data_IF_087532159983
#
_entry.id   IF_087532159983
#
_cell.length_a   1.000
_cell.length_b   1.000
_cell.length_c   1.000
_cell.angle_alpha   90.00
_cell.angle_beta   90.00
_cell.angle_gamma   90.00
#
_symmetry.space_group_name_H-M   'P 1'
#
loop_
_entity.id
_entity.type
_entity.pdbx_description
1 polymer ?
#
# COMPACT_ATOMS: atom_id res chain seq x y z
N UNK A 1 -15.60 0.94 78.23
CA UNK A 1 -16.67 0.55 77.79
C UNK A 1 -15.99 -0.57 77.19
N UNK A 2 -15.68 -2.59 77.74
CA UNK A 2 -16.30 -3.17 78.56
C UNK A 2 -17.72 -3.84 77.66
N UNK A 3 -18.14 -4.85 78.15
CA UNK A 3 -19.19 -5.90 77.67
C UNK A 3 -18.97 -6.41 75.83
N UNK A 4 -18.50 -7.77 75.78
CA UNK A 4 -18.59 -9.02 76.63
C UNK A 4 -19.43 -9.20 77.39
N UNK A 5 -19.99 -10.79 76.82
CA UNK A 5 -21.14 -11.93 76.96
C UNK A 5 -20.85 -12.54 76.00
N UNK A 6 -21.02 -14.05 75.53
CA UNK A 6 -20.88 -15.13 76.04
C UNK A 6 -22.51 -15.98 76.61
N UNK A 7 -22.51 -17.01 76.25
CA UNK A 7 -21.54 -18.43 76.15
C UNK A 7 -22.62 -19.10 76.11
N UNK A 8 -22.19 -20.30 74.58
CA UNK A 8 -22.85 -21.64 74.98
C UNK A 8 -21.79 -22.67 74.55
N UNK A 9 -21.57 -23.73 75.30
CA UNK A 9 -20.48 -24.70 74.83
C UNK A 9 -20.81 -26.26 75.05
N UNK A 10 -19.54 -26.88 75.31
CA UNK A 10 -19.64 -28.47 75.91
C UNK A 10 -20.21 -29.25 74.23
N UNK A 11 -19.74 -30.08 74.19
CA UNK A 11 -18.65 -31.07 74.19
C UNK A 11 -19.10 -32.07 72.96
N UNK A 12 -17.97 -33.29 72.57
CA UNK A 12 -16.49 -34.33 72.86
C UNK A 12 -15.43 -33.53 72.11
N UNK A 13 -14.45 -34.30 72.43
CA UNK A 13 -12.84 -33.75 71.70
C UNK A 13 -12.93 -35.51 71.09
N UNK A 14 -12.05 -35.17 70.02
CA UNK A 14 -11.07 -36.47 69.12
C UNK A 14 -10.25 -37.84 69.63
N UNK A 15 -10.74 -38.93 68.60
CA UNK A 15 -9.54 -39.91 68.63
C UNK A 15 -9.96 -41.11 67.81
N UNK A 16 -9.07 -41.54 67.39
CA UNK A 16 -8.72 -43.09 66.81
C UNK A 16 -9.98 -43.44 65.95
N UNK A 17 -9.15 -44.30 64.91
CA UNK A 17 -7.76 -44.71 64.43
C UNK A 17 -8.34 -45.15 63.16
N UNK A 18 -7.14 -45.44 61.82
CA UNK A 18 -7.10 -46.24 60.65
C UNK A 18 -7.37 -45.60 59.02
N UNK A 19 -6.07 -45.25 58.54
CA UNK A 19 -5.76 -45.07 57.06
C UNK A 19 -4.36 -46.15 56.73
N UNK A 20 -4.65 -47.05 56.32
CA UNK A 20 -3.53 -47.82 56.22
C UNK A 20 -2.45 -47.62 55.09
N UNK A 21 -1.32 -47.96 55.69
CA UNK A 21 0.01 -47.90 54.96
C UNK A 21 0.26 -48.54 53.62
N UNK A 22 1.32 -48.14 52.90
CA UNK A 22 1.98 -47.89 52.92
C UNK A 22 2.90 -46.77 51.77
N UNK A 23 4.40 -45.94 52.33
CA UNK A 23 4.56 -44.67 51.13
C UNK A 23 6.03 -44.37 51.55
N UNK A 24 6.72 -45.01 52.48
CA UNK A 24 8.15 -44.49 52.95
C UNK A 24 9.25 -43.42 51.87
N UNK A 25 9.02 -42.65 52.26
CA UNK A 25 10.64 -41.97 52.42
C UNK A 25 11.18 -41.08 53.62
N UNK A 26 11.99 -41.81 54.19
CA UNK A 26 12.86 -41.52 55.46
C UNK A 26 14.02 -40.32 55.77
N UNK A 27 13.90 -38.92 55.56
CA UNK A 27 15.03 -38.55 55.56
C UNK A 27 16.58 -39.00 56.13
N UNK A 28 17.62 -38.96 56.28
CA UNK A 28 18.75 -38.92 56.76
C UNK A 28 19.23 -37.40 57.73
N UNK A 29 19.16 -37.73 59.07
CA UNK A 29 19.68 -36.92 59.70
C UNK A 29 20.59 -38.14 60.88
N UNK A 30 22.49 -37.93 60.75
CA UNK A 30 23.20 -38.54 61.19
C UNK A 30 23.44 -38.15 63.43
N UNK A 31 23.44 -38.83 64.31
CA UNK A 31 23.89 -38.78 65.44
C UNK A 31 24.83 -39.94 65.62
N UNK A 32 26.17 -39.89 66.43
CA UNK A 32 26.89 -40.26 66.64
C UNK A 32 26.59 -41.74 67.73
N UNK A 33 27.41 -43.09 67.09
CA UNK A 33 27.52 -43.91 67.70
C UNK A 33 28.91 -44.10 68.84
N UNK A 34 28.22 -44.78 70.13
CA UNK A 34 29.83 -44.69 70.62
C UNK A 34 29.71 -46.20 71.35
N UNK A 35 31.07 -46.97 71.06
CA UNK A 35 31.02 -47.69 71.79
C UNK A 35 30.63 -48.93 72.40
N UNK A 36 30.69 -49.96 71.34
CA UNK A 36 29.96 -51.56 72.07
C UNK A 36 31.09 -52.66 71.32
N UNK A 37 31.93 -52.93 71.30
CA UNK A 37 32.76 -53.98 70.86
C UNK A 37 32.16 -55.55 71.24
N UNK A 38 31.82 -56.00 69.77
CA UNK A 38 31.65 -57.13 70.03
C UNK A 38 32.25 -57.92 68.81
N UNK A 39 33.04 -59.28 69.06
CA UNK A 39 33.98 -59.88 67.88
C UNK A 39 33.10 -60.50 66.36
N UNK A 40 32.79 -59.85 65.72
CA UNK A 40 32.08 -60.30 64.70
C UNK A 40 33.16 -61.24 64.08
N UNK A 41 33.11 -62.87 63.77
CA UNK A 41 33.98 -63.33 63.38
C UNK A 41 33.88 -63.11 61.64
N UNK A 42 35.58 -63.09 61.14
CA UNK A 42 35.29 -63.08 59.74
C UNK A 42 35.07 -64.11 59.30
N UNK A 43 33.96 -63.67 58.31
CA UNK A 43 33.09 -64.35 57.55
C UNK A 43 34.33 -64.19 56.26
N UNK A 44 35.06 -65.86 56.21
CA UNK A 44 36.17 -66.00 55.07
C UNK A 44 34.82 -65.74 54.00
N UNK A 45 35.01 -65.57 53.07
CA UNK A 45 34.35 -65.29 51.55
C UNK A 45 34.61 -66.45 51.03
N UNK A 46 33.92 -67.75 50.90
CA UNK A 46 33.36 -68.62 50.12
C UNK A 46 34.08 -68.12 48.65
N UNK A 47 34.78 -69.32 47.96
CA UNK A 47 35.64 -68.50 46.75
C UNK A 47 33.97 -68.06 45.36
N UNK A 48 34.27 -67.08 45.22
CA UNK A 48 33.19 -66.59 44.02
C UNK A 48 32.99 -67.45 43.39
N UNK A 49 31.24 -67.84 42.52
CA UNK A 49 31.22 -68.88 41.77
C UNK A 49 31.42 -67.59 40.32
N UNK A 50 32.58 -67.95 39.50
CA UNK A 50 32.34 -66.97 38.90
C UNK A 50 32.26 -67.94 37.21
N UNK A 51 31.29 -67.94 36.41
CA UNK A 51 30.60 -68.84 34.98
C UNK A 51 31.77 -69.24 34.36
N UNK A 52 31.50 -70.44 33.98
CA UNK A 52 32.82 -71.29 32.96
C UNK A 52 32.90 -70.28 32.21
N UNK A 53 31.95 -69.41 30.46
CA UNK A 53 32.41 -68.62 30.33
C UNK A 53 32.95 -67.75 30.72
N UNK A 54 32.91 -66.76 31.71
CA UNK A 54 33.80 -65.84 31.79
C UNK A 54 35.26 -66.18 32.19
N UNK A 55 35.45 -67.56 33.19
CA UNK A 55 36.57 -68.06 32.99
C UNK A 55 37.61 -68.15 31.40
N UNK A 56 36.55 -69.07 30.75
CA UNK A 56 36.72 -68.75 29.33
C UNK A 56 37.20 -67.90 28.81
N UNK A 57 37.19 -66.70 28.91
CA UNK A 57 37.44 -65.67 28.44
C UNK A 57 38.90 -65.02 29.01
N UNK A 58 39.32 -65.35 30.23
CA UNK A 58 40.31 -65.34 30.49
C UNK A 58 41.67 -66.55 30.45
N UNK A 59 40.75 -67.53 29.86
CA UNK A 59 41.92 -68.86 29.35
C UNK A 59 42.69 -68.71 28.20
N UNK A 60 42.11 -67.82 27.66
CA UNK A 60 42.79 -67.17 26.51
C UNK A 60 43.72 -66.44 26.58
N UNK A 61 44.66 -66.58 26.05
CA UNK A 61 46.51 -65.33 26.57
C UNK A 61 45.63 -64.16 25.84
N UNK A 62 45.66 -63.05 26.81
CA UNK A 62 45.35 -61.98 26.15
C UNK A 62 46.05 -61.47 25.38
N UNK A 63 47.21 -61.72 24.52
CA UNK A 63 48.01 -61.51 23.25
C UNK A 63 46.73 -61.49 22.04
N UNK A 64 45.89 -62.53 22.27
CA UNK A 64 45.15 -62.68 21.10
C UNK A 64 44.34 -61.47 20.84
N UNK A 65 43.71 -60.38 22.28
CA UNK A 65 43.12 -59.85 22.01
C UNK A 65 43.30 -58.51 22.15
N UNK A 66 43.95 -57.56 20.95
CA UNK A 66 44.74 -56.23 21.27
C UNK A 66 43.75 -54.77 21.67
N UNK A 67 43.02 -55.64 21.67
CA UNK A 67 41.51 -54.69 21.67
C UNK A 67 40.90 -54.71 22.84
N UNK A 68 41.00 -55.68 24.01
CA UNK A 68 40.47 -56.14 25.07
C UNK A 68 40.65 -55.09 26.22
N UNK A 69 39.54 -54.55 26.47
CA UNK A 69 39.54 -53.66 27.56
C UNK A 69 39.24 -53.80 29.36
N UNK A 70 40.11 -55.25 29.50
CA UNK A 70 39.86 -55.88 30.68
C UNK A 70 41.34 -56.56 31.08
N UNK A 71 41.44 -57.06 32.48
CA UNK A 71 42.72 -57.68 33.26
C UNK A 71 42.02 -58.83 33.94
N UNK A 72 42.51 -60.08 33.51
CA UNK A 72 41.73 -61.07 34.56
C UNK A 72 42.91 -61.33 35.97
N UNK A 73 42.41 -61.54 37.21
CA UNK A 73 43.11 -61.76 38.29
C UNK A 73 42.91 -63.55 38.45
N UNK A 74 43.86 -63.54 39.49
CA UNK A 74 44.27 -65.16 39.85
C UNK A 74 43.29 -66.56 39.80
N UNK A 75 41.76 -65.75 40.06
CA UNK A 75 40.75 -66.84 40.09
C UNK A 75 40.02 -66.83 39.03
N UNK A 76 40.47 -66.11 37.60
CA UNK A 76 39.72 -65.97 36.52
C UNK A 76 38.71 -64.96 36.44
N UNK A 77 38.85 -64.08 37.67
CA UNK A 77 37.68 -63.09 37.15
C UNK A 77 38.21 -61.69 36.83
N UNK A 78 37.42 -61.47 35.47
CA UNK A 78 37.17 -60.06 34.77
C UNK A 78 37.30 -58.72 35.29
N UNK A 79 38.37 -57.66 35.27
CA UNK A 79 38.06 -56.81 35.88
C UNK A 79 38.49 -55.71 34.82
N UNK A 80 37.68 -54.43 34.91
CA UNK A 80 37.83 -53.80 33.60
C UNK A 80 38.56 -52.74 33.65
N UNK A 81 39.07 -52.11 32.98
CA UNK A 81 40.24 -50.84 32.97
C UNK A 81 39.07 -49.77 33.14
N UNK A 82 40.01 -48.72 33.65
CA UNK A 82 39.55 -47.91 33.89
C UNK A 82 38.47 -46.69 32.82
N UNK A 83 37.00 -46.58 32.87
CA UNK A 83 36.56 -46.40 32.03
C UNK A 83 35.18 -47.34 31.13
N UNK A 84 35.63 -48.77 31.66
CA UNK A 84 34.74 -49.56 30.82
C UNK A 84 33.98 -50.52 32.16
N UNK A 85 32.94 -51.13 31.74
CA UNK A 85 31.95 -52.00 31.97
C UNK A 85 31.48 -53.08 31.33
N UNK A 86 30.34 -53.59 31.90
CA UNK A 86 29.93 -54.50 31.33
C UNK A 86 30.78 -55.96 31.48
N UNK A 87 29.89 -57.27 31.16
CA UNK A 87 30.30 -58.57 31.71
C UNK A 87 31.64 -58.80 31.24
N UNK A 88 32.11 -58.35 30.05
CA UNK A 88 33.35 -58.53 29.22
C UNK A 88 34.28 -57.23 29.01
N UNK A 89 33.80 -56.30 29.92
CA UNK A 89 34.19 -54.64 30.11
C UNK A 89 34.13 -54.26 28.35
N UNK A 90 33.26 -54.56 27.82
CA UNK A 90 33.03 -54.38 26.30
C UNK A 90 32.45 -52.67 25.99
N UNK A 91 31.40 -52.39 27.22
CA UNK A 91 30.57 -51.24 27.06
C UNK A 91 31.75 -50.15 27.84
N UNK A 92 32.26 -48.97 27.03
CA UNK A 92 32.47 -47.81 27.68
C UNK A 92 31.68 -47.11 28.54
N UNK A 93 32.21 -46.60 29.59
CA UNK A 93 31.48 -45.13 30.64
C UNK A 93 31.47 -44.36 30.04
N UNK A 94 30.33 -43.66 29.48
CA UNK A 94 30.37 -42.42 28.81
C UNK A 94 30.40 -41.34 30.15
N UNK A 95 30.48 -39.86 29.46
CA UNK A 95 30.53 -38.87 30.34
C UNK A 95 30.05 -38.71 31.78
N UNK A 96 30.09 -39.19 32.80
CA UNK A 96 29.30 -38.38 33.73
C UNK A 96 28.33 -37.32 33.86
N UNK A 97 26.92 -38.02 34.10
CA UNK A 97 25.82 -36.92 33.40
C UNK A 97 24.80 -36.74 32.16
N UNK A 98 25.79 -37.90 31.42
CA UNK A 98 25.46 -38.16 30.49
C UNK A 98 24.15 -38.62 30.14
N UNK A 99 22.87 -37.97 29.30
CA UNK A 99 21.25 -38.33 29.37
C UNK A 99 21.78 -40.33 28.87
N UNK A 100 21.10 -40.83 29.78
CA UNK A 100 20.99 -42.22 29.77
C UNK A 100 19.64 -43.39 28.77
N UNK A 101 18.99 -42.23 28.08
CA UNK A 101 17.84 -42.70 27.03
C UNK A 101 18.31 -41.98 25.73
N UNK A 102 19.07 -40.53 25.61
CA UNK A 102 19.67 -39.81 24.62
C UNK A 102 20.61 -39.42 24.11
N UNK A 103 21.15 -39.72 25.16
CA UNK A 103 23.06 -40.45 25.28
C UNK A 103 23.81 -41.75 24.43
N UNK A 104 24.85 -41.44 24.13
CA UNK A 104 25.39 -42.89 23.92
C UNK A 104 27.09 -42.42 23.72
N UNK A 105 27.74 -43.74 24.02
CA UNK A 105 29.00 -43.32 23.87
C UNK A 105 30.11 -44.50 22.99
N UNK A 106 30.98 -44.32 22.51
CA UNK A 106 31.74 -45.24 21.69
C UNK A 106 33.03 -45.37 22.49
N UNK A 107 33.30 -44.40 23.29
CA UNK A 107 34.73 -44.31 23.93
C UNK A 107 34.29 -43.45 25.36
N UNK A 108 35.42 -44.43 26.57
CA UNK A 108 35.45 -43.46 27.89
C UNK A 108 35.20 -42.02 28.02
N UNK A 109 34.24 -42.09 28.59
CA UNK A 109 34.46 -40.18 28.91
C UNK A 109 33.51 -39.38 27.47
N UNK A 110 33.01 -39.60 26.04
CA UNK A 110 32.51 -39.32 25.31
C UNK A 110 31.43 -39.21 26.05
N UNK A 111 29.88 -38.65 25.44
CA UNK A 111 28.74 -38.29 25.20
C UNK A 111 27.92 -38.01 23.38
N UNK A 112 27.58 -38.66 23.26
CA UNK A 112 27.02 -38.35 21.56
C UNK A 112 25.40 -38.70 21.66
N UNK A 113 25.21 -37.48 21.04
CA UNK A 113 23.33 -37.21 20.91
C UNK A 113 23.14 -38.20 20.26
N UNK A 114 21.54 -39.06 20.44
CA UNK A 114 20.50 -39.56 19.59
C UNK A 114 20.62 -37.96 18.33
N UNK A 115 19.53 -38.74 17.28
CA UNK A 115 19.16 -37.78 16.34
C UNK A 115 18.21 -37.10 17.33
N UNK A 116 17.75 -35.57 17.26
CA UNK A 116 16.67 -34.87 18.00
C UNK A 116 17.79 -33.88 19.50
N UNK A 117 18.38 -34.54 19.97
CA UNK A 117 19.05 -33.93 21.11
C UNK A 117 20.53 -33.31 20.89
N UNK A 118 20.74 -32.31 21.58
CA UNK A 118 22.61 -31.63 21.37
C UNK A 118 22.58 -31.75 23.13
N UNK A 119 23.73 -30.58 23.22
CA UNK A 119 24.55 -30.52 24.38
C UNK A 119 25.31 -31.22 24.53
N UNK A 120 26.63 -30.85 25.51
CA UNK A 120 27.61 -31.94 26.23
C UNK A 120 27.12 -33.28 27.19
N UNK A 121 25.85 -33.09 27.54
CA UNK A 121 25.17 -34.18 28.14
C UNK A 121 24.01 -34.54 27.22
N UNK A 122 23.50 -34.40 26.61
CA UNK A 122 22.74 -34.70 25.39
C UNK A 122 20.85 -34.67 26.25
N UNK A 123 21.07 -34.11 26.84
CA UNK A 123 19.81 -32.99 28.17
C UNK A 123 19.26 -32.69 27.08
N UNK A 124 19.51 -31.69 26.41
CA UNK A 124 18.83 -30.58 25.36
C UNK A 124 18.03 -30.99 24.18
N UNK A 125 16.60 -31.13 24.20
CA UNK A 125 16.21 -31.10 22.56
C UNK A 125 16.36 -30.59 21.85
N UNK A 126 16.37 -30.64 20.32
CA UNK A 126 16.96 -30.01 18.91
C UNK A 126 15.23 -29.62 19.04
N UNK A 127 15.51 -28.51 18.95
CA UNK A 127 13.57 -27.92 18.24
C UNK A 127 13.24 -27.89 16.79
N UNK A 128 12.26 -27.88 16.33
CA UNK A 128 12.04 -28.13 14.89
C UNK A 128 12.29 -27.38 13.87
N UNK A 129 13.00 -27.83 13.22
CA UNK A 129 13.89 -26.65 11.90
C UNK A 129 12.92 -25.54 11.63
N UNK A 130 13.79 -24.37 11.50
CA UNK A 130 13.10 -22.93 11.76
C UNK A 130 12.14 -22.57 12.46
N UNK A 131 11.92 -23.12 13.43
CA UNK A 131 11.82 -22.56 14.57
C UNK A 131 12.14 -21.15 15.04
N UNK A 132 11.28 -20.09 15.05
CA UNK A 132 12.16 -18.84 15.41
C UNK A 132 12.15 -18.60 16.72
N UNK A 133 10.69 -18.59 17.45
CA UNK A 133 10.14 -17.56 18.38
C UNK A 133 9.65 -19.03 19.17
N UNK A 134 10.00 -20.08 19.90
CA UNK A 134 9.94 -20.96 20.61
C UNK A 134 11.10 -21.95 21.18
N UNK A 135 10.62 -22.58 22.22
CA UNK A 135 11.24 -23.98 22.64
C UNK A 135 10.84 -25.35 22.30
N UNK A 136 11.57 -26.17 22.56
CA UNK A 136 10.97 -27.36 22.74
C UNK A 136 10.84 -28.57 24.00
N UNK A 137 9.96 -29.29 24.28
CA UNK A 137 10.13 -30.15 25.56
C UNK A 137 10.10 -31.74 24.80
N UNK A 138 9.82 -32.23 23.89
CA UNK A 138 9.69 -32.98 23.04
C UNK A 138 10.63 -32.92 21.99
N UNK A 139 12.05 -33.49 21.23
CA UNK A 139 12.66 -33.81 20.35
C UNK A 139 11.65 -33.18 19.12
N UNK A 140 12.45 -32.28 18.31
CA UNK A 140 11.50 -31.87 17.00
C UNK A 140 10.10 -31.26 17.17
N UNK A 141 9.99 -30.83 18.28
CA UNK A 141 8.57 -29.56 18.78
C UNK A 141 9.11 -28.01 18.56
N UNK A 142 8.18 -27.59 18.17
CA UNK A 142 7.85 -26.09 18.70
C UNK A 142 6.78 -25.36 19.25
N UNK A 143 6.80 -25.06 20.47
CA UNK A 143 6.05 -24.39 21.04
C UNK A 143 6.18 -22.86 21.63
N UNK A 144 5.63 -22.13 21.31
CA UNK A 144 5.65 -20.54 20.74
C UNK A 144 6.14 -19.80 22.17
N UNK A 145 6.57 -18.68 22.04
CA UNK A 145 7.09 -17.97 22.99
C UNK A 145 5.43 -17.09 22.94
N UNK A 146 4.91 -16.73 24.13
CA UNK A 146 3.77 -15.83 24.62
C UNK A 146 3.89 -14.80 23.36
N UNK A 147 2.59 -14.56 22.95
CA UNK A 147 2.79 -13.46 21.55
C UNK A 147 2.82 -14.23 19.71
N UNK A 148 3.46 -15.38 19.83
CA UNK A 148 3.71 -16.17 18.13
C UNK A 148 2.54 -17.47 18.15
N UNK A 149 2.66 -17.84 16.99
CA UNK A 149 1.92 -18.96 16.29
C UNK A 149 1.89 -19.38 15.22
N UNK A 150 1.38 -20.58 14.56
CA UNK A 150 2.17 -21.10 13.33
C UNK A 150 3.25 -22.05 13.95
N UNK A 151 3.39 -23.44 13.12
CA UNK A 151 4.42 -24.57 12.70
C UNK A 151 5.47 -24.10 13.56
N UNK A 152 6.40 -22.99 13.35
CA UNK A 152 7.61 -22.43 13.13
C UNK A 152 7.84 -21.18 14.46
N UNK A 153 6.61 -21.22 14.75
CA UNK A 153 6.18 -19.71 16.06
C UNK A 153 7.13 -17.82 15.25
N UNK A 154 6.98 -18.15 13.90
CA UNK A 154 6.87 -17.20 12.52
C UNK A 154 6.09 -15.86 12.78
N UNK A 155 5.02 -16.24 12.70
CA UNK A 155 3.34 -15.43 12.94
C UNK A 155 3.56 -14.49 14.22
N UNK A 156 3.11 -13.49 13.95
CA UNK A 156 2.80 -12.45 15.74
C UNK A 156 1.60 -12.94 15.79
N UNK A 157 1.12 -12.66 16.96
CA UNK A 157 0.13 -12.54 17.38
C UNK A 157 -0.45 -11.21 17.42
N UNK A 158 -1.37 -10.30 17.06
CA UNK A 158 -1.82 -9.05 16.65
C UNK A 158 -2.71 -8.65 18.27
N UNK A 159 -2.40 -7.43 18.54
CA UNK A 159 -3.44 -6.73 19.56
C UNK A 159 -5.04 -7.62 19.57
N UNK A 160 -5.60 -7.73 21.19
CA UNK A 160 -6.94 -7.68 21.01
C UNK A 160 -7.66 -6.93 20.62
N UNK A 161 -8.59 -7.08 19.95
CA UNK A 161 -9.24 -6.56 18.51
C UNK A 161 -9.06 -6.03 17.56
N UNK A 162 -7.98 -6.60 16.82
CA UNK A 162 -7.31 -6.53 15.83
C UNK A 162 -7.62 -7.11 14.30
N UNK A 163 -8.52 -6.61 13.94
CA UNK A 163 -9.33 -7.59 12.67
C UNK A 163 -8.32 -7.93 11.68
N UNK A 164 -8.14 -8.87 11.54
CA UNK A 164 -7.12 -9.17 10.33
C UNK A 164 -7.01 -8.86 8.65
N UNK A 165 -8.38 -8.39 8.54
CA UNK A 165 -9.26 -7.64 7.55
C UNK A 165 -9.04 -6.02 7.28
N UNK A 166 -8.81 -5.85 8.30
CA UNK A 166 -8.44 -3.81 8.96
C UNK A 166 -7.27 -4.04 8.92
N UNK A 167 -6.22 -4.65 9.67
CA UNK A 167 -4.98 -4.01 10.27
C UNK A 167 -4.10 -5.39 10.24
N UNK A 168 -3.43 -5.73 10.61
CA UNK A 168 -2.06 -6.62 10.67
C UNK A 168 -0.94 -6.23 11.89
N UNK A 169 -0.10 -7.15 11.89
CA UNK A 169 1.14 -6.89 13.15
C UNK A 169 2.46 -7.78 12.37
N UNK A 170 3.71 -6.81 12.95
CA UNK A 170 4.77 -7.45 12.47
C UNK A 170 5.45 -7.84 13.58
N UNK A 171 4.77 -7.52 15.37
CA UNK A 171 5.25 -7.59 16.40
C UNK A 171 4.13 -7.81 17.05
N UNK A 172 4.03 -9.15 18.11
CA UNK A 172 3.38 -9.85 19.01
C UNK A 172 2.63 -8.13 19.79
N UNK A 173 0.80 -8.42 19.90
CA UNK A 173 0.69 -7.00 20.41
C UNK A 173 0.47 -5.91 19.84
N UNK A 174 0.68 -5.37 18.34
CA UNK A 174 0.88 -4.08 17.76
C UNK A 174 -0.55 -4.70 17.15
N UNK A 175 -0.95 -3.46 16.51
CA UNK A 175 -2.04 -3.60 15.61
C UNK A 175 -1.76 -2.24 14.42
N UNK A 176 -1.24 -2.59 13.03
CA UNK A 176 -1.02 -1.78 12.35
C UNK A 176 -2.16 -1.51 11.27
N UNK A 177 -2.58 -0.52 10.82
CA UNK A 177 -3.98 -0.22 9.86
C UNK A 177 -3.74 -0.23 8.66
N UNK A 178 -4.41 -1.31 7.72
CA UNK A 178 -4.44 -1.25 6.06
C UNK A 178 -5.12 0.05 5.79
N UNK A 179 -4.87 0.97 4.87
CA UNK A 179 -5.20 1.93 3.84
C UNK A 179 -6.53 2.23 4.29
N UNK A 180 -7.52 3.43 4.62
CA UNK A 180 -8.69 3.39 4.57
C UNK A 180 -9.05 2.86 6.03
N UNK A 181 -8.38 2.95 7.12
CA UNK A 181 -8.57 2.33 8.24
C UNK A 181 -7.73 3.75 9.15
N UNK A 182 -8.05 3.58 10.32
CA UNK A 182 -7.47 4.36 12.02
C UNK A 182 -7.98 3.68 13.08
N UNK A 183 -7.26 4.70 14.21
CA UNK A 183 -6.86 4.45 15.70
C UNK A 183 -6.44 3.34 15.77
N UNK A 184 -6.53 2.96 17.04
CA UNK A 184 -5.77 1.73 17.87
C UNK A 184 -6.04 0.59 17.64
N UNK A 185 -7.07 0.19 17.35
CA UNK A 185 -7.79 -1.02 17.01
C UNK A 185 -8.08 -0.77 15.23
N UNK A 186 -7.79 -0.37 14.65
CA UNK A 186 -8.34 0.35 13.39
C UNK A 186 -10.07 -0.15 12.66
N UNK A 187 -10.59 0.12 14.16
CA UNK A 187 -11.88 0.34 13.65
C UNK A 187 -12.62 1.40 13.50
N UNK A 188 -12.01 2.70 13.16
CA UNK A 188 -12.38 3.37 12.32
C UNK A 188 -11.94 4.02 11.25
N UNK A 189 -13.25 4.80 10.00
CA UNK A 189 -12.62 4.81 9.17
C UNK A 189 -11.39 5.71 8.94
N UNK A 190 -10.40 5.60 7.74
CA UNK A 190 -10.20 6.77 7.47
C UNK A 190 -10.18 7.65 6.43
N UNK A 191 -10.36 8.53 6.54
CA UNK A 191 -10.49 9.44 4.78
C UNK A 191 -9.49 9.31 3.82
N UNK A 192 -9.96 9.34 2.74
CA UNK A 192 -8.96 8.74 1.64
C UNK A 192 -7.96 10.31 1.40
N UNK A 193 -6.37 9.51 1.34
CA UNK A 193 -5.48 11.08 1.91
C UNK A 193 -5.52 11.79 0.30
N UNK A 194 -5.63 13.08 0.82
CA UNK A 194 -5.85 14.17 0.02
C UNK A 194 -7.08 14.75 0.54
N UNK A 195 -8.21 13.84 0.46
CA UNK A 195 -9.55 14.39 1.24
C UNK A 195 -9.35 15.39 1.89
N UNK A 196 -10.21 16.97 1.54
CA UNK A 196 -9.63 18.22 1.90
C UNK A 196 -11.10 18.90 3.06
N UNK A 197 -12.21 18.46 1.90
CA UNK A 197 -13.66 18.97 3.07
C UNK A 197 -14.73 17.85 2.51
N UNK A 198 -14.38 16.89 3.41
CA UNK A 198 -14.96 15.76 3.12
C UNK A 198 -15.06 14.60 4.48
N UNK A 199 -15.98 13.50 4.28
CA UNK A 199 -15.24 12.60 5.34
C UNK A 199 -15.63 11.25 4.89
N UNK A 200 -15.58 10.23 5.90
CA UNK A 200 -15.69 8.87 5.35
C UNK A 200 -17.16 7.96 6.15
N UNK A 201 -17.16 7.22 5.62
CA UNK A 201 -18.54 6.32 6.20
C UNK A 201 -17.80 4.92 6.13
N UNK A 202 -17.76 4.47 4.53
CA UNK A 202 -16.64 3.30 4.34
C UNK A 202 -15.02 3.71 4.25
N UNK A 203 -14.59 2.73 4.37
CA UNK A 203 -12.51 2.42 4.01
C UNK A 203 -12.15 2.89 2.65
N UNK A 204 -11.64 4.08 2.59
CA UNK A 204 -10.69 4.61 0.87
C UNK A 204 -12.07 5.91 0.63
N UNK A 205 -13.24 5.79 1.35
CA UNK A 205 -14.11 6.89 0.96
C UNK A 205 -13.55 8.38 1.27
N UNK A 206 -14.03 9.65 0.23
CA UNK A 206 -14.28 10.70 0.61
C UNK A 206 -15.75 11.44 0.66
N UNK A 207 -16.36 11.35 1.35
CA UNK A 207 -17.47 11.59 0.98
C UNK A 207 -17.99 13.49 1.21
N UNK A 208 -17.75 14.61 0.32
CA UNK A 208 -18.42 15.88 -0.09
C UNK A 208 -18.97 16.78 1.22
N UNK A 209 -17.98 17.55 1.74
CA UNK A 209 -19.41 18.53 2.56
C UNK A 209 -20.18 19.29 1.56
N UNK A 210 -21.11 19.77 1.96
CA UNK A 210 -22.51 20.38 1.03
C UNK A 210 -21.29 21.80 0.54
N UNK A 211 -21.51 22.03 -0.61
CA UNK A 211 -20.62 22.67 -1.59
C UNK A 211 -19.36 22.50 -1.98
N UNK A 212 -18.96 21.39 -1.89
CA UNK A 212 -17.36 20.77 -2.41
C UNK A 212 -17.82 19.59 -3.34
N UNK A 213 -16.81 19.34 -4.19
CA UNK A 213 -17.28 17.69 -5.29
C UNK A 213 -15.48 17.84 -5.70
N UNK A 214 -15.65 16.60 -6.78
CA UNK A 214 -14.27 15.87 -6.75
C UNK A 214 -13.88 14.65 -5.85
N UNK A 215 -13.26 13.64 -6.74
CA UNK A 215 -12.75 12.42 -5.71
C UNK A 215 -12.18 13.01 -4.56
N UNK A 216 -11.60 13.88 -4.13
CA UNK A 216 -10.85 14.87 -3.13
C UNK A 216 -11.68 15.43 -2.04
N UNK A 217 -12.45 16.27 -2.61
CA UNK A 217 -13.15 17.12 -2.22
C UNK A 217 -12.80 18.40 -2.43
N UNK A 218 -11.78 18.51 -2.97
CA UNK A 218 -11.38 19.78 -3.90
C UNK A 218 -11.60 21.03 -4.33
N UNK A 219 -12.74 20.91 -5.47
CA UNK A 219 -13.05 21.59 -6.17
C UNK A 219 -14.23 22.13 -5.37
N UNK A 220 -14.57 23.82 -5.33
CA UNK A 220 -15.45 24.59 -5.03
C UNK A 220 -16.66 24.07 -5.50
N UNK A 221 -17.84 24.02 -5.47
CA UNK A 221 -19.43 24.40 -6.13
C UNK A 221 -19.80 26.05 -6.25
N UNK A 222 -19.30 26.96 -7.40
CA UNK A 222 -19.64 28.19 -7.28
C UNK A 222 -21.22 28.36 -7.14
N UNK A 223 -21.66 30.31 -7.32
CA UNK A 223 -23.09 30.01 -6.93
C UNK A 223 -23.80 29.18 -8.08
N UNK A 224 -25.53 29.57 -8.10
CA UNK A 224 -25.97 29.19 -8.88
C UNK A 224 -25.81 29.81 -10.40
N UNK A 225 -25.80 29.46 -11.30
CA UNK A 225 -25.41 30.73 -12.28
C UNK A 225 -24.41 30.66 -12.94
N UNK A 226 -23.30 30.87 -11.68
CA UNK A 226 -22.15 31.45 -12.59
C UNK A 226 -21.35 30.68 -13.50
N UNK A 227 -20.88 31.48 -14.98
CA UNK A 227 -20.55 31.05 -16.17
C UNK A 227 -19.57 30.23 -15.80
N UNK A 228 -19.07 28.93 -16.13
CA UNK A 228 -18.26 28.20 -16.42
C UNK A 228 -17.41 28.61 -17.48
N UNK A 229 -17.07 29.57 -18.24
CA UNK A 229 -16.30 29.91 -18.93
C UNK A 229 -16.06 30.97 -18.48
N UNK A 230 -16.40 31.86 -17.74
CA UNK A 230 -16.14 33.04 -17.60
C UNK A 230 -15.79 33.64 -16.32
N UNK A 231 -16.37 32.96 -15.46
CA UNK A 231 -16.69 33.00 -13.61
C UNK A 231 -15.45 31.84 -13.53
N UNK A 232 -15.55 31.85 -11.90
CA UNK A 232 -14.64 30.30 -11.44
C UNK A 232 -15.11 31.31 -9.98
N UNK A 233 -14.15 30.02 -8.87
CA UNK A 233 -14.95 30.44 -7.34
C UNK A 233 -13.62 29.18 -6.54
N UNK A 234 -12.85 30.04 -5.74
CA UNK A 234 -12.04 29.83 -4.77
C UNK A 234 -13.15 29.01 -3.47
N UNK A 235 -14.42 29.75 -3.11
CA UNK A 235 -15.06 28.89 -2.25
C UNK A 235 -16.52 28.60 -2.34
N UNK A 236 -16.82 27.29 -1.74
CA UNK A 236 -18.62 27.20 -2.04
C UNK A 236 -19.46 28.44 -2.21
N UNK A 237 -20.32 28.25 -3.31
CA UNK A 237 -21.36 29.20 -3.39
C UNK A 237 -20.93 31.06 -3.42
N UNK A 238 -19.51 31.76 -3.69
CA UNK A 238 -18.92 32.56 -4.95
C UNK A 238 -19.07 32.29 -5.84
N UNK A 239 -19.15 33.29 -6.63
CA UNK A 239 -18.71 33.46 -8.31
C UNK A 239 -17.53 34.86 -8.26
N UNK A 240 -16.87 34.27 -9.02
CA UNK A 240 -15.58 35.78 -9.12
C UNK A 240 -15.21 35.72 -10.86
N UNK A 241 -15.65 36.66 -11.27
CA UNK A 241 -15.63 36.73 -12.70
C UNK A 241 -13.99 36.78 -13.40
N UNK A 242 -13.62 36.26 -14.52
CA UNK A 242 -12.62 36.25 -15.56
C UNK A 242 -12.49 37.94 -15.63
N UNK A 243 -11.07 38.44 -15.84
CA UNK A 243 -10.96 39.97 -16.70
C UNK A 243 -11.55 39.94 -17.88
N UNK A 244 -12.51 41.19 -17.41
CA UNK A 244 -13.20 41.57 -19.04
C UNK A 244 -14.98 41.31 -18.45
N UNK A 245 -15.12 40.62 -17.60
CA UNK A 245 -16.46 40.57 -17.18
C UNK A 245 -16.96 40.59 -16.35
N UNK A 246 -18.67 40.69 -16.01
CA UNK A 246 -18.92 41.34 -15.08
C UNK A 246 -20.04 40.74 -14.39
N UNK A 247 -21.34 41.58 -13.92
CA UNK A 247 -22.37 40.57 -13.14
C UNK A 247 -22.38 39.37 -11.91
N UNK A 248 -23.59 39.13 -11.41
CA UNK A 248 -23.38 37.80 -10.03
C UNK A 248 -22.97 36.62 -10.82
N UNK A 249 -23.29 36.58 -12.42
CA UNK A 249 -23.43 35.39 -12.58
C UNK A 249 -21.90 35.32 -13.97
N UNK A 250 -21.19 36.40 -14.15
CA UNK A 250 -19.68 36.64 -14.84
C UNK A 250 -20.60 36.65 -16.27
N UNK A 251 -22.05 37.23 -16.78
CA UNK A 251 -22.89 36.80 -18.15
C UNK A 251 -22.52 38.05 -18.91
N UNK A 252 -22.50 39.44 -17.72
CA UNK A 252 -22.29 40.46 -18.41
C UNK A 252 -20.59 40.76 -19.35
N UNK A 253 -20.45 41.15 -20.34
CA UNK A 253 -19.21 41.94 -20.99
C UNK A 253 -18.87 43.43 -19.80
N UNK A 254 -17.58 43.34 -19.69
CA UNK A 254 -17.17 44.87 -19.37
C UNK A 254 -16.85 45.68 -21.06
N UNK A 255 -17.14 46.77 -21.27
CA UNK A 255 -17.15 47.55 -22.45
C UNK A 255 -15.83 48.33 -22.39
N UNK A 256 -15.49 48.51 -22.94
CA UNK A 256 -14.04 49.61 -23.84
C UNK A 256 -14.44 50.60 -22.15
N UNK A 257 -13.11 51.00 -21.49
CA UNK A 257 -13.27 52.19 -20.28
C UNK A 257 -13.30 53.24 -21.31
N UNK A 258 -14.61 54.02 -20.71
CA UNK A 258 -14.81 55.25 -21.13
C UNK A 258 -15.92 55.22 -22.25
N UNK A 259 -16.32 54.23 -22.88
CA UNK A 259 -17.32 54.21 -23.77
C UNK A 259 -18.45 54.25 -23.23
N UNK A 260 -19.38 55.23 -23.57
CA UNK A 260 -20.56 56.24 -23.48
C UNK A 260 -21.76 55.67 -23.26
N UNK A 261 -22.21 56.06 -25.11
CA UNK A 261 -23.47 55.67 -25.71
C UNK A 261 -22.77 54.21 -26.30
N UNK A 262 -22.35 53.20 -25.77
CA UNK A 262 -22.28 51.80 -26.56
C UNK A 262 -22.76 50.37 -25.59
N UNK A 263 -22.45 49.51 -25.99
CA UNK A 263 -22.77 48.05 -25.87
C UNK A 263 -21.31 47.36 -25.89
N UNK A 264 -21.08 45.74 -25.47
CA UNK A 264 -20.01 45.27 -25.80
C UNK A 264 -20.68 43.50 -26.42
N UNK A 265 -20.38 43.04 -26.74
CA UNK A 265 -20.66 41.71 -26.84
C UNK A 265 -19.25 40.68 -26.63
N UNK A 266 -18.41 41.07 -26.77
CA UNK A 266 -17.73 40.82 -26.56
C UNK A 266 -16.83 41.62 -25.47
N UNK A 267 -16.07 40.96 -24.44
CA UNK A 267 -15.07 41.98 -23.23
C UNK A 267 -14.36 43.14 -24.35
N UNK A 268 -13.80 44.35 -23.72
CA UNK A 268 -13.50 45.45 -24.39
C UNK A 268 -13.74 46.18 -25.24
N UNK A 269 -15.05 45.91 -26.24
CA UNK A 269 -15.41 46.16 -27.33
C UNK A 269 -16.50 47.69 -27.05
N UNK A 270 -17.24 48.76 -27.29
CA UNK A 270 -17.34 49.30 -27.37
C UNK A 270 -18.61 49.49 -28.92
N UNK A 271 -19.52 49.39 -28.75
CA UNK A 271 -20.31 49.04 -30.30
C UNK A 271 -21.86 50.36 -29.96
N UNK A 272 -21.13 51.18 -30.62
CA UNK A 272 -22.17 52.56 -30.05
C UNK A 272 -24.07 52.17 -30.73
N UNK A 273 -24.27 52.70 -29.74
CA UNK A 273 -25.84 53.22 -30.07
C UNK A 273 -26.12 54.34 -31.62
N UNK A 274 -27.57 53.77 -31.51
CA UNK A 274 -27.90 54.68 -33.14
C UNK A 274 -27.62 55.86 -32.57
N UNK A 275 -27.25 56.78 -33.43
CA UNK A 275 -26.76 58.27 -33.34
C UNK A 275 -25.76 58.80 -32.32
N UNK A 276 -24.62 57.82 -31.83
CA UNK A 276 -23.33 57.83 -31.45
C UNK A 276 -22.53 57.41 -32.37
N UNK A 277 -20.97 58.00 -32.21
CA UNK A 277 -19.86 57.57 -33.20
C UNK A 277 -18.38 57.93 -32.55
N UNK A 278 -17.63 57.56 -32.71
CA UNK A 278 -16.28 57.51 -32.11
C UNK A 278 -16.02 56.21 -31.77
N UNK A 279 -14.63 55.94 -31.23
CA UNK A 279 -13.95 54.74 -31.05
C UNK A 279 -14.85 54.53 -29.26
N UNK A 280 -15.15 55.74 -28.21
CA UNK A 280 -15.74 55.80 -27.11
C UNK A 280 -17.20 55.80 -27.30
N UNK A 281 -17.85 56.08 -28.40
CA UNK A 281 -19.19 56.16 -28.59
C UNK A 281 -19.42 58.14 -27.75
N UNK A 282 -18.89 58.57 -27.78
CA UNK A 282 -19.17 60.20 -27.31
C UNK A 282 -18.81 61.07 -28.33
N UNK A 283 -18.94 61.01 -29.05
CA UNK A 283 -19.63 62.14 -31.03
C UNK A 283 -20.95 61.57 -30.66
N UNK A 284 -21.89 62.64 -30.73
CA UNK A 284 -22.77 62.92 -31.30
C UNK A 284 -23.51 62.89 -32.56
N UNK A 285 -23.89 62.07 -33.35
CA UNK A 285 -24.47 62.68 -34.71
C UNK A 285 -25.20 63.04 -35.25
N UNK A 286 -25.75 64.12 -35.17
CA UNK A 286 -25.93 65.60 -35.11
C UNK A 286 -26.22 66.02 -36.48
N UNK A 287 -25.40 66.04 -37.58
CA UNK A 287 -24.96 66.31 -39.10
C UNK A 287 -26.97 66.57 -39.78
N UNK A 288 -27.28 65.59 -40.09
CA UNK A 288 -28.76 65.57 -40.79
C UNK A 288 -30.10 66.32 -39.99
N UNK A 289 -29.79 66.72 -38.85
CA UNK A 289 -30.88 67.31 -37.79
C UNK A 289 -30.03 68.99 -38.39
N UNK A 290 -28.95 69.27 -38.12
CA UNK A 290 -28.67 70.44 -38.44
C UNK A 290 -29.02 71.06 -39.83
N UNK A 291 -29.09 70.03 -40.61
CA UNK A 291 -29.07 70.19 -42.45
C UNK A 291 -30.09 69.57 -42.69
N UNK A 292 -31.54 69.86 -42.64
CA UNK A 292 -32.54 69.81 -43.01
C UNK A 292 -32.58 69.95 -44.32
N UNK A 293 -32.91 68.51 -45.70
CA UNK A 293 -33.24 68.82 -46.68
C UNK A 293 -31.96 68.87 -47.41
N UNK A 294 -30.39 68.43 -46.91
CA UNK A 294 -29.29 67.88 -47.63
C UNK A 294 -29.50 66.79 -48.87
N UNK A 295 -30.54 65.91 -48.16
CA UNK A 295 -30.82 65.08 -49.33
C UNK A 295 -32.34 65.22 -49.57
N UNK A 296 -32.22 64.99 -50.91
CA UNK A 296 -33.05 66.00 -52.29
C UNK A 296 -34.13 64.84 -52.57
N UNK A 297 -35.23 64.89 -53.00
CA UNK A 297 -35.76 63.62 -54.04
C UNK A 297 -36.60 62.53 -52.53
N UNK A 298 -36.82 63.18 -51.63
CA UNK A 298 -37.44 62.39 -50.69
C UNK A 298 -36.85 61.18 -49.97
N UNK A 299 -35.29 61.25 -50.03
CA UNK A 299 -34.09 60.56 -49.67
C UNK A 299 -33.67 60.61 -48.25
N UNK A 300 -33.40 59.30 -47.92
CA UNK A 300 -33.32 59.30 -46.16
C UNK A 300 -32.10 59.56 -45.73
N UNK A 301 -31.51 60.97 -44.71
CA UNK A 301 -30.54 61.16 -44.62
C UNK A 301 -30.08 59.95 -43.21
N UNK A 302 -28.55 59.85 -43.50
CA UNK A 302 -27.79 59.34 -42.18
C UNK A 302 -26.61 59.69 -41.76
N UNK A 303 -26.83 60.56 -40.36
CA UNK A 303 -25.68 61.48 -39.98
C UNK A 303 -24.46 60.39 -39.80
N UNK A 304 -23.14 60.65 -40.23
CA UNK A 304 -21.76 59.79 -40.50
C UNK A 304 -20.61 60.85 -39.57
N UNK A 305 -19.80 60.13 -38.95
CA UNK A 305 -18.59 60.80 -38.71
C UNK A 305 -17.64 62.14 -39.63
N UNK A 306 -17.12 62.96 -39.38
CA UNK A 306 -16.38 63.91 -39.71
C UNK A 306 -15.58 63.41 -40.78
N UNK A 307 -14.70 62.01 -40.22
CA UNK A 307 -13.73 61.53 -41.24
C UNK A 307 -14.27 60.87 -42.23
N UNK A 308 -15.81 59.94 -42.71
CA UNK A 308 -17.05 59.31 -43.05
C UNK A 308 -17.14 60.63 -44.63
N UNK A 309 -17.13 61.79 -43.48
CA UNK A 309 -17.38 62.68 -45.03
C UNK A 309 -18.84 63.57 -44.21
N UNK A 310 -19.31 62.99 -43.07
CA UNK A 310 -20.52 63.64 -42.25
C UNK A 310 -21.66 63.12 -42.51
N UNK A 311 -22.00 63.10 -43.56
CA UNK A 311 -23.66 62.35 -44.24
C UNK A 311 -23.18 61.36 -45.90
N UNK A 312 -24.77 60.53 -44.90
CA UNK A 312 -24.55 59.73 -46.32
C UNK A 312 -26.11 59.93 -46.69
N UNK A 313 -26.96 59.98 -48.04
CA UNK A 313 -27.88 60.03 -48.46
C UNK A 313 -28.40 58.70 -48.78
N UNK A 314 -29.45 58.07 -48.28
CA UNK A 314 -30.16 56.60 -49.33
C UNK A 314 -30.83 57.36 -50.44
N UNK A 315 -30.94 57.17 -51.19
CA UNK A 315 -31.63 57.58 -52.34
C UNK A 315 -32.95 56.28 -52.99
N UNK A 316 -33.55 56.74 -53.43
CA UNK A 316 -34.49 56.11 -53.84
C UNK A 316 -34.53 55.95 -54.91
N UNK A 317 -35.37 54.67 -55.71
CA UNK A 317 -35.16 54.19 -57.20
C UNK A 317 -35.21 55.19 -58.30
N UNK A 318 -34.30 55.24 -59.18
CA UNK A 318 -34.34 56.27 -59.74
C UNK A 318 -33.37 57.63 -59.73
N UNK A 319 -33.02 58.05 -58.34
CA UNK A 319 -31.76 58.32 -58.10
C UNK A 319 -30.46 58.59 -57.38
N UNK A 320 -29.53 59.30 -58.08
CA UNK A 320 -28.38 58.89 -57.63
C UNK A 320 -27.70 60.22 -57.57
N UNK A 321 -26.63 60.34 -57.01
CA UNK A 321 -24.99 61.40 -55.83
C UNK A 321 -25.57 61.17 -54.76
N UNK A 322 -24.45 62.16 -54.00
CA UNK A 322 -24.27 62.65 -52.68
C UNK A 322 -25.44 62.73 -51.82
N UNK A 323 -26.07 63.71 -52.89
CA UNK A 323 -27.55 64.35 -52.67
C UNK A 323 -28.82 64.01 -52.84
N UNK A 324 -28.69 62.70 -54.03
CA UNK A 324 -29.63 62.21 -54.75
C UNK A 324 -30.26 62.90 -55.48
N UNK A 325 -29.02 64.11 -56.16
CA UNK A 325 -30.21 65.24 -57.12
C UNK A 325 -29.62 64.74 -58.69
N UNK A 326 -29.29 63.42 -58.85
CA UNK A 326 -29.17 63.10 -60.24
C UNK A 326 -30.39 62.15 -60.24
N UNK A 327 -31.37 62.36 -61.28
CA UNK A 327 -32.22 61.60 -61.81
C UNK A 327 -32.35 60.66 -62.90
N UNK A 328 -32.02 59.48 -62.70
CA UNK A 328 -31.41 58.34 -63.24
C UNK A 328 -32.85 57.66 -64.07
N UNK A 329 -32.66 57.33 -65.52
CA UNK A 329 -33.72 56.68 -66.47
C UNK A 329 -33.60 55.34 -66.46
N UNK A 330 -32.99 54.74 -65.70
CA UNK A 330 -32.21 53.41 -65.87
C UNK A 330 -33.36 52.92 -64.20
N UNK A 331 -34.27 52.03 -63.89
CA UNK A 331 -34.18 51.22 -62.87
C UNK A 331 -33.30 50.80 -62.78
N UNK A 332 -33.05 50.88 -61.19
CA UNK A 332 -31.46 49.89 -60.77
C UNK A 332 -32.10 48.99 -60.02
N UNK A 333 -32.89 48.12 -60.90
CA UNK A 333 -33.03 46.48 -61.02
C UNK A 333 -32.12 45.46 -61.48
N UNK A 334 -31.71 44.48 -60.88
CA UNK A 334 -30.03 43.50 -60.68
C UNK A 334 -29.12 44.08 -61.02
N UNK A 335 -28.93 44.61 -59.64
CA UNK A 335 -27.75 44.68 -59.27
C UNK A 335 -27.35 43.80 -57.89
N UNK A 336 -27.85 42.56 -57.65
CA UNK A 336 -28.34 41.61 -56.83
C UNK A 336 -26.67 41.24 -56.49
N UNK A 337 -25.97 41.21 -55.69
CA UNK A 337 -24.95 40.71 -54.76
C UNK A 337 -24.97 39.19 -55.38
N UNK A 338 -23.34 38.87 -55.81
CA UNK A 338 -23.39 37.77 -55.99
C UNK A 338 -23.75 37.16 -54.47
N UNK A 339 -24.36 35.90 -54.78
CA UNK A 339 -24.07 35.37 -53.41
C UNK A 339 -22.80 34.51 -52.79
N UNK A 340 -22.36 34.76 -51.90
CA UNK A 340 -20.89 33.82 -51.86
C UNK A 340 -21.59 32.56 -51.83
N UNK A 341 -20.76 31.43 -53.28
CA UNK A 341 -21.05 30.05 -53.21
C UNK A 341 -20.99 29.39 -51.89
N UNK A 342 -21.94 28.71 -51.73
CA UNK A 342 -21.72 28.00 -50.71
C UNK A 342 -21.51 26.42 -50.61
N UNK A 343 -20.01 26.61 -51.04
CA UNK A 343 -18.95 25.15 -51.24
C UNK A 343 -18.01 25.03 -51.65
N UNK A 344 -17.18 25.55 -50.78
CA UNK A 344 -15.65 25.10 -50.37
C UNK A 344 -15.67 24.86 -48.70
N UNK A 345 -15.01 23.91 -48.18
CA UNK A 345 -13.80 24.00 -47.02
C UNK A 345 -14.54 23.98 -45.81
N UNK A 346 -15.08 22.73 -45.25
CA UNK A 346 -15.01 22.65 -43.67
C UNK A 346 -13.67 20.98 -43.73
N UNK A 347 -13.43 21.22 -42.36
CA UNK A 347 -12.01 20.36 -42.35
C UNK A 347 -12.19 18.79 -42.60
N UNK A 348 -11.47 18.10 -42.71
CA UNK A 348 -11.21 16.73 -42.79
C UNK A 348 -11.75 15.70 -41.10
N UNK A 349 -12.53 14.98 -41.76
CA UNK A 349 -12.15 13.49 -41.06
C UNK A 349 -12.35 12.18 -41.78
N UNK A 350 -11.65 11.18 -41.35
CA UNK A 350 -11.81 9.81 -41.57
C UNK A 350 -13.08 9.36 -42.24
N UNK A 351 -12.96 8.03 -43.56
CA UNK A 351 -12.52 6.86 -42.97
C UNK A 351 -11.90 6.10 -44.70
N UNK A 352 -11.33 5.13 -44.34
CA UNK A 352 -11.05 4.05 -45.19
C UNK A 352 -11.97 3.26 -46.62
N UNK A 353 -10.71 3.21 -47.77
CA UNK A 353 -10.86 3.00 -48.73
C UNK A 353 -11.08 1.64 -48.31
N UNK A 354 -12.15 0.72 -49.28
CA UNK A 354 -12.26 -0.97 -49.89
C UNK A 354 -12.03 -0.89 -51.52
N UNK A 355 -10.85 -2.05 -51.59
CA UNK A 355 -11.48 -2.65 -52.98
C UNK A 355 -12.25 -3.82 -52.82
N UNK A 356 -13.01 -4.09 -54.20
CA UNK A 356 -13.50 -4.55 -54.58
C UNK A 356 -14.48 -6.66 -54.08
N UNK A 357 -15.54 -6.73 -54.25
CA UNK A 357 -16.08 -8.32 -54.88
C UNK A 357 -15.17 -9.61 -54.88
N UNK A 358 -15.65 -10.59 -54.95
CA UNK A 358 -16.70 -10.69 -55.36
C UNK A 358 -17.96 -11.82 -54.98
N UNK A 359 -19.18 -12.41 -55.59
CA UNK A 359 -19.89 -13.81 -55.66
C UNK A 359 -20.40 -14.02 -54.75
N UNK A 360 -21.55 -14.89 -54.63
CA UNK A 360 -23.16 -14.73 -55.06
C UNK A 360 -23.66 -15.57 -53.68
N UNK A 361 -24.68 -15.93 -53.12
CA UNK A 361 -25.86 -16.13 -53.13
C UNK A 361 -27.20 -16.36 -52.22
N UNK A 362 -28.01 -16.72 -52.38
CA UNK A 362 -29.27 -17.05 -51.40
C UNK A 362 -30.01 -16.41 -50.05
N UNK A 363 -30.63 -15.94 -50.37
CA UNK A 363 -31.75 -15.76 -49.69
C UNK A 363 -32.20 -16.49 -48.07
N UNK A 364 -32.75 -15.55 -46.84
CA UNK A 364 -33.53 -16.06 -46.37
C UNK A 364 -33.75 -17.34 -45.38
N UNK A 365 -33.77 -17.58 -44.49
CA UNK A 365 -34.96 -17.53 -43.02
C UNK A 365 -34.80 -17.17 -41.93
N UNK A 366 -35.89 -16.48 -41.04
CA UNK A 366 -35.87 -16.23 -39.82
C UNK A 366 -37.09 -17.15 -38.89
N UNK A 367 -36.24 -18.24 -38.12
CA UNK A 367 -37.10 -18.66 -36.91
C UNK A 367 -36.31 -19.29 -35.92
N UNK A 368 -37.30 -19.41 -34.84
CA UNK A 368 -36.75 -20.28 -33.34
C UNK A 368 -36.87 -21.42 -33.30
N UNK A 369 -36.23 -22.10 -31.75
CA UNK A 369 -35.79 -21.86 -30.80
C UNK A 369 -35.16 -22.63 -29.68
N UNK A 370 -35.05 -22.67 -28.38
CA UNK A 370 -34.77 -23.20 -27.44
C UNK A 370 -33.67 -24.71 -27.19
N UNK A 371 -32.57 -24.32 -27.18
CA UNK A 371 -32.25 -25.24 -25.99
C UNK A 371 -31.70 -27.03 -25.78
N UNK A 372 -30.65 -26.78 -25.45
CA UNK A 372 -30.37 -28.24 -24.34
C UNK A 372 -29.34 -29.72 -24.80
N UNK A 373 -27.60 -29.41 -24.33
CA UNK A 373 -26.99 -30.72 -23.83
C UNK A 373 -26.84 -31.39 -24.90
N UNK A 374 -26.00 -32.76 -25.37
CA UNK A 374 -24.43 -32.90 -24.41
C UNK A 374 -23.66 -33.99 -25.75
N UNK A 375 -22.64 -34.46 -25.60
CA UNK A 375 -21.56 -34.58 -24.02
C UNK A 375 -20.22 -34.57 -24.95
N UNK A 376 -18.77 -34.58 -23.89
CA UNK A 376 -17.35 -35.20 -23.98
C UNK A 376 -17.02 -34.89 -25.72
N UNK A 377 -15.31 -35.08 -26.15
CA UNK A 377 -14.50 -34.98 -25.13
C UNK A 377 -12.96 -34.04 -25.65
N UNK A 378 -12.44 -34.26 -24.75
CA UNK A 378 -10.78 -33.68 -25.04
C UNK A 378 -10.18 -33.45 -26.40
N UNK A 379 -9.21 -32.05 -26.67
CA UNK A 379 -8.00 -32.59 -26.98
C UNK A 379 -7.67 -31.38 -26.96
N UNK A 380 -5.48 -31.13 -26.70
CA UNK A 380 -5.11 -30.05 -26.25
C UNK A 380 -3.34 -29.43 -26.76
N UNK A 381 -4.04 -27.96 -26.83
CA UNK A 381 -2.97 -27.19 -27.19
C UNK A 381 -1.79 -27.71 -28.47
N UNK A 382 -0.98 -26.82 -28.95
CA UNK A 382 -0.39 -25.15 -28.27
C UNK A 382 -0.23 -24.15 -29.22
N UNK A 383 0.12 -23.20 -28.38
CA UNK A 383 0.22 -21.72 -28.99
C UNK A 383 1.46 -21.88 -29.89
N UNK A 384 0.99 -21.12 -31.03
CA UNK A 384 2.26 -20.65 -31.88
C UNK A 384 3.45 -19.56 -31.54
N UNK A 385 4.70 -19.39 -31.82
CA UNK A 385 5.82 -18.33 -31.38
C UNK A 385 5.58 -16.97 -31.89
N UNK A 386 5.56 -16.13 -31.00
CA UNK A 386 6.39 -14.91 -31.84
C UNK A 386 7.66 -14.52 -31.51
N UNK A 387 8.33 -14.91 -32.68
CA UNK A 387 10.18 -13.96 -33.04
C UNK A 387 10.11 -12.73 -32.75
N UNK A 388 10.60 -12.09 -31.84
CA UNK A 388 10.85 -10.76 -32.08
C UNK A 388 12.21 -10.47 -32.33
N UNK A 389 12.95 -9.60 -33.55
CA UNK A 389 14.03 -9.83 -33.89
C UNK A 389 14.97 -8.72 -33.33
N UNK A 390 16.16 -8.28 -32.48
CA UNK A 390 16.90 -7.22 -32.57
C UNK A 390 17.55 -6.69 -33.89
N UNK A 391 18.01 -5.35 -33.51
CA UNK A 391 18.69 -4.40 -34.73
C UNK A 391 20.10 -4.76 -34.63
N UNK A 392 20.46 -4.90 -35.90
CA UNK A 392 22.03 -5.05 -35.90
C UNK A 392 22.82 -4.40 -35.47
N UNK A 393 24.68 -4.36 -35.13
CA UNK A 393 25.61 -3.65 -34.28
C UNK A 393 26.39 -3.67 -35.41
N UNK A 394 27.45 -2.24 -35.57
CA UNK A 394 28.48 -2.10 -35.97
C UNK A 394 29.06 -0.73 -35.83
N UNK A 395 30.50 -0.20 -35.61
CA UNK A 395 31.74 -0.12 -34.69
C UNK A 395 32.74 0.36 -35.38
N UNK A 396 33.15 1.18 -34.11
CA UNK A 396 34.46 1.41 -33.67
C UNK A 396 35.23 2.19 -34.54
N UNK A 397 35.93 3.41 -35.02
CA UNK A 397 36.41 4.46 -34.09
C UNK A 397 37.69 5.54 -34.76
N UNK A 398 38.28 6.72 -34.20
CA UNK A 398 38.22 7.06 -33.13
C UNK A 398 38.85 9.03 -33.30
N UNK A 399 38.99 9.83 -32.65
CA UNK A 399 39.15 10.92 -32.57
C UNK A 399 39.27 11.58 -30.96
N UNK A 400 40.06 11.63 -29.48
CA UNK A 400 40.43 12.38 -29.07
C UNK A 400 40.22 13.35 -28.05
N UNK A 401 40.11 13.36 -26.93
CA UNK A 401 40.77 15.17 -26.19
C UNK A 401 39.67 14.96 -24.79
N UNK A 402 39.59 14.57 -24.21
CA UNK A 402 39.68 15.32 -22.23
C UNK A 402 38.57 16.54 -22.08
N UNK A 403 37.86 15.69 -20.94
CA UNK A 403 36.84 16.60 -20.62
C UNK A 403 36.51 16.09 -18.89
N UNK A 404 37.25 16.39 -18.11
CA UNK A 404 36.89 16.02 -16.79
C UNK A 404 35.86 16.59 -15.94
N UNK A 405 35.26 16.39 -15.16
CA UNK A 405 34.08 17.00 -14.48
C UNK A 405 34.87 17.66 -13.09
N UNK A 406 34.66 18.36 -12.28
CA UNK A 406 34.57 18.57 -10.74
C UNK A 406 33.32 18.63 -10.15
N UNK A 407 33.12 17.95 -8.90
CA UNK A 407 32.27 18.51 -7.76
C UNK A 407 32.69 18.79 -6.73
N UNK A 408 32.56 20.43 -6.30
CA UNK A 408 33.34 20.57 -5.40
C UNK A 408 32.15 21.32 -3.82
N UNK A 409 32.67 21.03 -2.82
CA UNK A 409 31.49 21.16 -1.43
C UNK A 409 31.20 22.46 -0.93
N UNK A 410 30.15 22.33 -0.17
CA UNK A 410 29.78 23.84 0.65
C UNK A 410 30.69 24.22 1.85
N UNK A 411 31.21 25.14 1.94
CA UNK A 411 31.96 25.88 3.07
C UNK A 411 31.27 26.45 4.29
N UNK A 412 31.58 26.54 5.29
CA UNK A 412 31.12 27.35 6.61
C UNK A 412 31.71 28.24 6.49
N UNK A 413 31.16 29.40 7.76
CA UNK A 413 31.44 30.10 8.80
C UNK A 413 30.90 31.35 7.93
N UNK A 414 31.07 32.93 9.17
CA UNK A 414 30.49 32.37 10.83
C UNK A 414 29.73 33.48 10.41
N UNK A 415 29.50 33.79 12.46
CA UNK A 415 28.62 34.64 12.71
C UNK A 415 29.17 36.13 13.08
N UNK A 416 28.60 36.83 12.62
CA UNK A 416 28.62 38.34 13.19
C UNK A 416 27.32 39.35 14.03
N UNK A 417 27.48 39.93 15.04
CA UNK A 417 26.17 40.42 14.90
C UNK A 417 25.87 42.30 15.04
N UNK A 418 24.50 42.44 15.03
CA UNK A 418 24.30 43.57 15.33
C UNK A 418 24.35 44.73 13.84
N UNK A 419 22.79 45.92 13.63
CA UNK A 419 22.35 46.24 14.66
C UNK A 419 20.88 46.57 13.89
N UNK A 420 20.04 47.53 14.76
CA UNK A 420 18.71 47.36 14.58
C UNK A 420 18.61 48.61 13.54
N UNK A 421 17.30 49.14 13.18
CA UNK A 421 16.69 50.21 12.30
C UNK A 421 15.87 49.54 11.02
N UNK A 422 14.78 49.96 10.59
CA UNK A 422 13.82 50.28 10.78
C UNK A 422 12.75 51.26 9.12
N UNK A 423 11.98 51.54 8.91
CA UNK A 423 10.91 52.43 7.93
C UNK A 423 10.47 51.37 6.89
N UNK A 424 9.67 51.63 6.40
CA UNK A 424 8.39 51.87 6.14
C UNK A 424 6.95 50.96 5.60
#
# INVERSE_FOLDING_TARGET
MILLLACLSLLIGPGELGALNNGHTATVTAILGIGGALPFASLATGPRYVPKWKKQACEIPASQHPNSHYVCDEAGEVKCLPGWTGDLCDVPICRKGCDPLQGYCRRPGECRCKLGFYGELCDKCVALPGCQHGSCNVSFECSCDPGWKGMFCSEPICASDCLSSQGYCEKPGECRCRLGWQGPKCKQCAVLPGCVHGTCQGPLECRCEPGWTGLLCQTPICSQGCSREYGGCRRPGTCRCRVGWTGPNCTECVPYPGCVHGSCKRPWECRCEAGWAGDLCNEKLTYCDEHPGICRNNATCISMTKEDGNYRCICPLGYMGRQCQIKTMVPSIELTPPMPDSEAMQPQAMVSMKPDATNESSQTLDEKDKNKTKDEEQTVEPLGSIVITDPPPSTIDPAATVGKWPTEPPTELPITERDDENET
#
